data_IF_590613379621
#
_entry.id   IF_590613379621
#
_cell.length_a   1.000
_cell.length_b   1.000
_cell.length_c   1.000
_cell.angle_alpha   90.00
_cell.angle_beta   90.00
_cell.angle_gamma   90.00
#
_symmetry.space_group_name_H-M   'P 1'
#
loop_
_entity.id
_entity.type
_entity.pdbx_description
1 polymer ?
#
# COMPACT_ATOMS: atom_id res chain seq x y z
N UNK A 1 -28.10 -72.81 -6.21
CA UNK A 1 -26.36 -71.75 -7.72
C UNK A 1 -26.77 -70.28 -6.95
N UNK A 2 -25.80 -69.77 -6.70
CA UNK A 2 -25.56 -68.26 -6.37
C UNK A 2 -26.95 -67.23 -5.70
N UNK A 3 -26.38 -67.09 -4.57
CA UNK A 3 -25.33 -66.02 -4.31
C UNK A 3 -25.33 -64.84 -5.23
N UNK A 4 -25.89 -63.46 -5.54
CA UNK A 4 -25.05 -62.47 -3.65
C UNK A 4 -25.74 -61.30 -3.78
N UNK A 5 -26.05 -61.00 -2.34
CA UNK A 5 -25.54 -59.38 -1.68
C UNK A 5 -26.51 -57.98 -2.63
N UNK A 6 -27.13 -56.91 -1.67
CA UNK A 6 -26.86 -55.93 -1.64
C UNK A 6 -27.28 -54.76 -3.07
N UNK A 7 -28.50 -53.86 -2.93
CA UNK A 7 -27.62 -52.10 -2.01
C UNK A 7 -28.76 -51.71 -1.83
N UNK A 8 -28.84 -50.88 -0.37
CA UNK A 8 -29.48 -50.05 -0.46
C UNK A 8 -29.47 -48.50 -0.59
N UNK A 9 -30.11 -47.86 -1.86
CA UNK A 9 -29.51 -46.55 -1.59
C UNK A 9 -30.93 -45.28 -2.21
N UNK A 10 -31.16 -44.44 -0.63
CA UNK A 10 -31.44 -43.55 -0.42
C UNK A 10 -31.24 -42.40 -1.59
N UNK A 11 -31.93 -41.93 -2.40
CA UNK A 11 -31.19 -41.00 -3.34
C UNK A 11 -31.64 -39.62 -2.42
N UNK A 12 -30.33 -39.14 -2.03
CA UNK A 12 -30.59 -37.65 -1.65
C UNK A 12 -30.21 -36.83 -2.81
N UNK A 13 -31.55 -35.81 -2.93
CA UNK A 13 -31.20 -34.56 -3.85
C UNK A 13 -30.15 -33.79 -3.38
N UNK A 14 -28.72 -33.94 -3.78
CA UNK A 14 -27.80 -32.99 -3.38
C UNK A 14 -28.88 -31.72 -4.28
N UNK A 15 -28.93 -30.77 -3.66
CA UNK A 15 -29.03 -29.41 -4.22
C UNK A 15 -27.45 -28.63 -4.10
N UNK A 16 -26.95 -28.37 -5.36
CA UNK A 16 -25.16 -28.24 -5.70
C UNK A 16 -25.69 -26.44 -5.09
N UNK A 17 -25.58 -26.49 -3.96
CA UNK A 17 -25.08 -24.63 -4.30
C UNK A 17 -24.08 -24.51 -4.39
N UNK A 18 -24.00 -23.83 -5.42
CA UNK A 18 -22.88 -23.22 -6.48
C UNK A 18 -22.53 -22.37 -5.27
N UNK A 19 -21.47 -22.68 -5.05
CA UNK A 19 -20.42 -21.49 -3.62
C UNK A 19 -20.07 -20.57 -5.15
N UNK A 20 -20.85 -19.59 -4.89
CA UNK A 20 -19.94 -18.04 -6.10
C UNK A 20 -18.83 -17.60 -5.22
N UNK A 21 -17.60 -18.45 -5.82
CA UNK A 21 -16.17 -18.21 -5.53
C UNK A 21 -15.84 -16.64 -6.13
N UNK A 22 -16.46 -15.14 -5.52
CA UNK A 22 -16.29 -14.20 -5.63
C UNK A 22 -14.59 -13.98 -5.23
N UNK A 23 -13.93 -14.07 -6.80
CA UNK A 23 -12.73 -13.82 -6.32
C UNK A 23 -12.03 -12.30 -6.48
N UNK A 24 -11.81 -12.14 -5.14
CA UNK A 24 -11.33 -10.82 -4.76
C UNK A 24 -9.94 -10.79 -4.23
N UNK A 25 -8.64 -9.38 -4.89
CA UNK A 25 -7.61 -8.74 -4.41
C UNK A 25 -6.47 -9.56 -4.61
N UNK A 26 -6.09 -10.04 -5.76
CA UNK A 26 -4.63 -10.51 -6.77
C UNK A 26 -4.64 -11.63 -7.05
N UNK A 27 -5.24 -12.26 -7.64
CA UNK A 27 -4.45 -12.64 -8.91
C UNK A 27 -4.34 -11.75 -9.87
N UNK A 28 -3.17 -11.54 -9.80
CA UNK A 28 -2.77 -10.54 -11.39
C UNK A 28 -4.01 -10.15 -11.85
N UNK A 29 -4.57 -8.68 -11.17
CA UNK A 29 -5.06 -7.92 -11.18
C UNK A 29 -4.75 -6.99 -12.71
N UNK A 30 -5.76 -7.35 -14.21
CA UNK A 30 -5.12 -6.99 -15.48
C UNK A 30 -4.27 -5.86 -15.64
N UNK A 31 -2.88 -5.90 -15.51
CA UNK A 31 -2.37 -4.49 -16.03
C UNK A 31 -2.75 -4.36 -17.57
N UNK A 32 -4.03 -3.22 -17.41
CA UNK A 32 -4.41 -2.10 -18.57
C UNK A 32 -3.54 -0.86 -17.58
N UNK A 33 -2.06 -0.21 -17.47
CA UNK A 33 -1.98 0.92 -17.97
C UNK A 33 -1.98 2.00 -19.05
N UNK A 34 -2.89 2.75 -18.86
CA UNK A 34 -2.73 3.49 -19.59
C UNK A 34 -1.58 4.29 -19.51
N UNK A 35 -0.67 4.47 -20.16
CA UNK A 35 0.36 5.06 -20.54
C UNK A 35 0.63 6.45 -19.95
N UNK A 36 1.83 6.82 -19.62
CA UNK A 36 2.13 8.15 -18.90
C UNK A 36 1.80 9.46 -19.64
N UNK A 37 0.39 10.51 -19.27
CA UNK A 37 0.28 11.51 -19.92
C UNK A 37 0.00 12.32 -18.69
N UNK A 38 1.11 12.62 -17.99
CA UNK A 38 1.33 13.39 -16.16
C UNK A 38 2.38 13.70 -16.56
N UNK A 39 2.86 15.09 -15.84
CA UNK A 39 4.28 15.27 -15.47
C UNK A 39 4.79 14.24 -14.49
N UNK A 40 6.13 13.84 -14.93
CA UNK A 40 7.47 13.15 -13.94
C UNK A 40 7.94 13.88 -12.66
N UNK A 41 7.87 13.82 -11.63
CA UNK A 41 8.60 14.35 -11.15
C UNK A 41 10.18 14.06 -11.25
N UNK A 42 10.99 14.70 -10.93
CA UNK A 42 12.74 14.56 -11.05
C UNK A 42 13.24 15.61 -10.34
N UNK A 43 14.41 14.89 -9.87
CA UNK A 43 15.11 15.98 -8.86
C UNK A 43 15.47 16.94 -9.47
N UNK A 44 15.57 18.00 -8.72
CA UNK A 44 16.58 19.63 -9.10
C UNK A 44 18.22 19.38 -9.10
N UNK A 45 18.49 18.04 -8.52
CA UNK A 45 19.97 18.27 -8.05
C UNK A 45 20.44 18.54 -6.71
N UNK A 46 19.10 19.52 -6.33
CA UNK A 46 19.35 19.62 -4.68
C UNK A 46 19.48 18.01 -3.61
N UNK A 47 19.54 18.43 -2.39
CA UNK A 47 19.94 17.14 -1.31
C UNK A 47 18.36 16.60 -0.89
N UNK A 48 17.57 17.38 -1.47
CA UNK A 48 16.06 16.72 -1.10
C UNK A 48 15.19 17.08 -2.18
N UNK A 49 14.44 15.78 -2.46
CA UNK A 49 13.14 15.91 -3.51
C UNK A 49 12.32 15.40 -2.63
N UNK A 50 10.96 16.57 -2.38
CA UNK A 50 9.53 16.17 -2.11
C UNK A 50 8.95 15.84 -2.85
N UNK A 51 7.89 14.68 -2.81
CA UNK A 51 7.58 13.62 -3.52
C UNK A 51 6.04 14.12 -3.40
N UNK A 52 5.46 14.29 -1.97
CA UNK A 52 4.31 14.83 -1.51
C UNK A 52 4.60 16.09 -0.46
N UNK A 53 3.95 17.25 -0.49
CA UNK A 53 3.95 18.29 0.11
C UNK A 53 2.06 18.24 0.51
N UNK A 54 1.91 17.82 1.67
CA UNK A 54 0.34 17.75 1.96
C UNK A 54 0.34 19.02 2.97
N UNK A 55 1.33 20.11 2.97
CA UNK A 55 1.45 21.26 3.46
C UNK A 55 0.23 22.44 2.13
N UNK A 56 0.83 21.94 1.35
CA UNK A 56 0.33 22.81 -0.11
C UNK A 56 -0.91 22.18 -0.72
N UNK A 57 -1.86 22.78 -0.91
CA UNK A 57 -3.42 22.30 -1.20
C UNK A 57 -3.37 21.91 -3.00
N UNK A 58 -3.78 21.15 -3.45
CA UNK A 58 -4.17 21.54 -4.83
C UNK A 58 -5.84 20.43 -4.85
N UNK A 59 -6.12 20.88 -6.10
CA UNK A 59 -7.41 20.50 -6.50
C UNK A 59 -7.68 18.68 -6.31
N UNK A 60 -8.55 18.05 -5.62
CA UNK A 60 -8.57 16.14 -6.17
C UNK A 60 -9.69 15.92 -6.72
N UNK A 61 -10.47 16.87 -7.39
CA UNK A 61 -11.08 16.53 -8.70
C UNK A 61 -10.66 17.64 -9.59
N UNK A 62 -10.71 17.72 -10.69
CA UNK A 62 -9.37 16.02 -11.51
C UNK A 62 -8.18 16.84 -10.51
N UNK A 63 -7.73 15.25 -10.41
CA UNK A 63 -6.58 15.71 -9.87
C UNK A 63 -5.06 16.69 -10.80
N UNK A 64 -4.06 17.46 -10.13
CA UNK A 64 -2.43 17.70 -11.08
C UNK A 64 -2.53 16.90 -11.81
N UNK A 65 -1.51 17.55 -12.71
CA UNK A 65 -0.44 16.19 -13.62
C UNK A 65 0.62 15.74 -13.06
N UNK A 66 0.63 14.08 -13.06
CA UNK A 66 1.56 13.56 -12.17
C UNK A 66 1.04 12.57 -11.25
N UNK A 67 -0.16 13.60 -10.69
CA UNK A 67 -1.15 12.29 -9.48
C UNK A 67 -2.43 11.60 -10.30
N UNK A 68 -2.33 10.36 -9.98
CA UNK A 68 -3.86 9.74 -10.03
C UNK A 68 -4.52 9.35 -8.39
N UNK A 69 -5.47 8.95 -8.84
CA UNK A 69 -6.24 8.26 -7.73
C UNK A 69 -6.45 6.72 -8.34
N UNK A 70 -6.03 5.77 -7.80
CA UNK A 70 -6.20 4.47 -7.83
C UNK A 70 -7.24 4.25 -7.70
N UNK A 71 -8.90 3.69 -7.88
CA UNK A 71 -9.73 3.24 -7.31
C UNK A 71 -9.80 1.85 -7.56
N UNK A 72 -10.63 1.01 -6.70
CA UNK A 72 -11.00 -0.17 -7.33
C UNK A 72 -12.44 -0.60 -7.48
N UNK A 73 -12.43 -0.96 -8.58
CA UNK A 73 -13.77 -1.24 -8.90
C UNK A 73 -14.66 -1.88 -7.71
N UNK A 74 -14.40 -3.18 -6.96
CA UNK A 74 -15.39 -3.64 -6.27
C UNK A 74 -15.10 -2.86 -4.48
N UNK A 75 -14.63 -1.36 -4.97
CA UNK A 75 -14.27 -1.31 -3.13
C UNK A 75 -14.29 0.37 -3.53
N UNK A 76 -15.44 0.55 -2.15
CA UNK A 76 -15.18 2.15 -1.81
C UNK A 76 -14.16 3.03 -1.93
N UNK A 77 -13.64 3.88 -2.50
CA UNK A 77 -12.23 4.44 -2.02
C UNK A 77 -12.33 5.25 -0.89
N UNK A 78 -11.33 5.48 -0.32
CA UNK A 78 -10.78 6.09 0.91
C UNK A 78 -11.33 7.34 0.66
N UNK A 79 -12.04 7.94 1.77
CA UNK A 79 -12.01 9.69 2.07
C UNK A 79 -10.55 10.31 2.25
N UNK A 80 -10.51 11.38 1.42
CA UNK A 80 -9.03 12.32 1.38
C UNK A 80 -9.71 13.80 1.48
N UNK A 81 -8.83 14.30 2.39
CA UNK A 81 -8.66 15.78 2.68
C UNK A 81 -7.98 16.31 3.39
N UNK A 82 -7.59 17.76 2.89
CA UNK A 82 -6.37 18.77 3.43
C UNK A 82 -6.91 19.30 5.00
N UNK A 83 -6.55 19.20 6.07
CA UNK A 83 -6.22 19.27 7.22
C UNK A 83 -5.49 19.94 8.00
N UNK A 84 -5.47 20.14 9.20
CA UNK A 84 -4.23 20.43 10.09
C UNK A 84 -4.53 19.86 10.91
N UNK A 85 -3.82 19.23 11.06
CA UNK A 85 -4.23 18.19 12.29
C UNK A 85 -2.50 18.57 13.75
N UNK A 86 -2.76 18.79 14.78
CA UNK A 86 -2.04 18.99 15.75
C UNK A 86 -1.17 20.26 15.46
N UNK A 87 -1.44 21.40 15.00
CA UNK A 87 -0.76 22.39 14.26
C UNK A 87 -0.17 21.94 13.18
N UNK A 88 0.49 20.56 12.52
CA UNK A 88 0.70 20.66 10.90
C UNK A 88 -0.14 20.22 10.26
N UNK A 89 -0.11 21.31 8.88
CA UNK A 89 -0.33 21.28 7.81
C UNK A 89 -0.35 19.61 7.00
N UNK A 90 -1.45 19.15 6.49
CA UNK A 90 -1.54 17.22 6.50
C UNK A 90 -2.66 17.34 5.42
N UNK A 91 -2.60 16.00 5.38
CA UNK A 91 -4.25 15.48 4.50
C UNK A 91 -4.02 14.31 5.36
N UNK A 92 -5.79 14.04 5.19
CA UNK A 92 -6.42 13.27 6.31
C UNK A 92 -6.75 11.69 5.31
N UNK A 93 -6.33 10.99 5.51
CA UNK A 93 -6.99 9.40 5.01
C UNK A 93 -7.56 9.13 5.56
N UNK A 94 -9.03 8.71 5.49
CA UNK A 94 -9.60 8.07 5.97
C UNK A 94 -10.54 6.67 5.59
N UNK A 95 -10.70 5.69 5.86
CA UNK A 95 -11.22 4.17 5.14
C UNK A 95 -12.06 3.73 6.01
N UNK A 96 -13.31 3.09 5.74
CA UNK A 96 -14.56 2.52 6.22
C UNK A 96 -15.06 1.37 5.26
N UNK A 97 -14.58 -0.22 5.52
CA UNK A 97 -14.69 -0.99 4.36
C UNK A 97 -14.10 -0.84 3.10
N UNK A 98 -12.81 0.11 2.58
CA UNK A 98 -12.92 0.63 1.94
C UNK A 98 -11.30 0.56 1.31
N UNK A 99 -10.90 0.94 -0.04
CA UNK A 99 -9.66 1.07 -0.59
C UNK A 99 -9.43 1.97 -1.54
N UNK A 100 -7.83 2.29 -1.41
CA UNK A 100 -7.68 3.28 -2.73
C UNK A 100 -6.57 4.19 -2.05
N UNK A 101 -5.47 4.39 -3.90
CA UNK A 101 -4.69 4.77 -3.44
C UNK A 101 -4.25 6.16 -4.22
N UNK A 102 -3.36 7.29 -4.07
CA UNK A 102 -3.10 8.46 -4.25
C UNK A 102 -1.86 8.56 -5.03
N UNK A 103 -1.34 7.89 -6.02
CA UNK A 103 -0.23 8.39 -6.51
C UNK A 103 0.29 9.69 -6.99
N UNK A 104 1.82 9.90 -6.46
CA UNK A 104 2.70 10.20 -7.75
C UNK A 104 3.30 9.80 -8.53
N UNK A 105 3.73 10.34 -9.63
CA UNK A 105 4.55 9.69 -10.72
C UNK A 105 5.67 10.64 -10.56
N UNK A 106 7.07 9.47 -10.37
CA UNK A 106 8.17 9.93 -10.14
C UNK A 106 9.26 9.25 -11.19
N UNK A 107 10.56 10.16 -11.22
CA UNK A 107 12.06 9.15 -11.68
C UNK A 107 13.01 9.72 -10.93
N UNK A 108 13.05 8.76 -9.58
CA UNK A 108 14.41 8.93 -8.85
C UNK A 108 15.40 7.98 -9.20
N UNK A 109 16.27 8.51 -8.98
CA UNK A 109 17.64 7.39 -8.97
C UNK A 109 17.67 6.86 -7.28
N UNK A 110 17.72 5.69 -6.60
CA UNK A 110 17.99 5.58 -5.35
C UNK A 110 19.20 5.25 -5.00
N UNK A 111 20.04 5.01 -6.17
CA UNK A 111 21.82 5.85 -5.84
C UNK A 111 22.22 6.79 -5.58
N UNK A 112 21.78 8.34 -6.29
CA UNK A 112 21.38 9.17 -5.79
C UNK A 112 20.47 9.79 -4.50
N UNK A 113 19.60 9.02 -4.14
CA UNK A 113 18.78 10.18 -2.89
C UNK A 113 18.18 8.29 -2.40
N UNK A 114 19.14 7.40 -1.91
CA UNK A 114 18.77 6.25 -1.49
C UNK A 114 18.18 6.38 0.08
N UNK A 115 17.41 7.40 0.31
CA UNK A 115 16.95 7.90 2.00
C UNK A 115 15.33 7.94 1.67
N UNK A 116 14.66 7.43 1.97
CA UNK A 116 12.85 7.60 2.22
C UNK A 116 12.58 8.23 3.37
N UNK A 117 12.26 9.35 3.60
CA UNK A 117 11.73 10.25 4.76
C UNK A 117 9.98 10.55 4.87
N UNK A 118 9.25 10.47 5.36
CA UNK A 118 8.06 10.78 5.71
C UNK A 118 7.18 11.33 7.00
N UNK A 119 6.13 11.94 7.08
CA UNK A 119 5.85 11.63 8.34
C UNK A 119 4.18 11.73 7.96
N UNK A 120 4.16 10.87 9.40
CA UNK A 120 2.53 10.19 9.50
C UNK A 120 1.96 10.45 10.72
N UNK A 121 0.93 10.60 11.20
CA UNK A 121 0.00 10.21 12.55
C UNK A 121 -1.42 9.69 11.93
N UNK A 122 -1.12 8.45 12.93
CA UNK A 122 -1.97 7.71 13.12
C UNK A 122 -3.73 7.77 14.10
N UNK A 123 -4.84 8.39 13.53
CA UNK A 123 -5.90 8.46 14.66
C UNK A 123 -6.40 7.47 15.12
N UNK A 124 -6.79 6.50 13.82
CA UNK A 124 -7.59 5.19 14.05
C UNK A 124 -6.92 4.53 13.68
N UNK A 125 -6.12 3.48 14.47
CA UNK A 125 -5.58 2.26 13.83
C UNK A 125 -6.80 1.06 13.49
N UNK A 126 -6.12 0.25 12.29
CA UNK A 126 -6.96 -1.23 12.36
C UNK A 126 -6.51 -2.09 13.50
N UNK A 127 -8.34 -2.20 13.61
CA UNK A 127 -8.36 -2.84 15.01
C UNK A 127 -9.05 -4.52 14.67
N UNK A 128 -8.43 -5.04 14.34
CA UNK A 128 -8.69 -6.56 13.92
C UNK A 128 -8.13 -7.72 14.95
N UNK A 129 -8.86 -9.24 15.00
CA UNK A 129 -8.34 -10.55 15.21
C UNK A 129 -7.12 -10.76 14.12
N UNK A 130 -7.58 -10.57 12.76
CA UNK A 130 -7.00 -10.89 11.99
C UNK A 130 -5.43 -10.98 11.60
N UNK A 131 -4.81 -12.24 11.31
CA UNK A 131 -3.34 -12.20 11.15
C UNK A 131 -3.02 -11.48 9.99
N UNK A 132 -1.71 -10.09 10.19
CA UNK A 132 -1.45 -9.42 8.92
C UNK A 132 -0.97 -10.01 7.81
N UNK A 133 -0.23 -11.03 8.14
CA UNK A 133 0.83 -12.40 7.33
C UNK A 133 -0.19 -13.02 6.62
N UNK A 134 -1.99 -12.88 6.59
CA UNK A 134 -2.54 -13.29 5.87
C UNK A 134 -2.83 -12.49 4.96
N UNK A 135 -3.58 -13.06 3.86
CA UNK A 135 -4.44 -11.89 2.98
C UNK A 135 -5.53 -11.20 3.50
N UNK A 136 -6.39 -11.86 4.74
CA UNK A 136 -7.30 -11.32 4.79
C UNK A 136 -7.17 -10.40 6.29
N UNK A 137 -5.85 -10.47 6.61
CA UNK A 137 -5.53 -9.08 7.50
C UNK A 137 -5.00 -8.26 7.04
N UNK A 138 -4.43 -8.05 5.83
CA UNK A 138 -3.58 -7.09 5.33
C UNK A 138 -4.36 -6.24 4.80
N UNK A 139 -4.48 -5.31 6.03
CA UNK A 139 -5.33 -3.96 6.38
C UNK A 139 -4.28 -2.91 7.17
N UNK A 140 -4.09 -2.03 6.67
CA UNK A 140 -3.15 -0.77 7.32
C UNK A 140 -3.70 0.47 7.45
N UNK A 141 -3.77 1.52 8.45
CA UNK A 141 -3.98 2.30 8.51
C UNK A 141 -3.17 2.94 7.37
N UNK A 142 -1.93 3.22 7.30
CA UNK A 142 -0.76 4.02 6.65
C UNK A 142 0.21 3.31 5.92
N UNK A 143 0.00 3.28 4.54
CA UNK A 143 1.05 2.51 3.49
C UNK A 143 2.16 3.75 2.55
N UNK A 144 2.74 3.42 2.39
CA UNK A 144 3.81 3.99 1.33
C UNK A 144 3.92 3.06 0.12
N UNK A 145 3.42 2.64 -1.13
CA UNK A 145 3.24 2.43 -2.03
C UNK A 145 4.39 2.65 -3.08
N UNK A 146 5.55 1.62 -3.27
CA UNK A 146 6.46 2.34 -3.91
C UNK A 146 6.74 1.23 -5.62
N UNK A 147 7.07 1.58 -5.80
CA UNK A 147 7.32 1.14 -7.63
C UNK A 147 8.43 1.35 -7.85
N UNK A 148 9.42 0.40 -8.92
CA UNK A 148 10.54 0.48 -9.01
C UNK A 148 10.62 0.12 -10.79
N UNK A 149 11.25 0.36 -11.28
CA UNK A 149 12.05 0.83 -12.48
C UNK A 149 13.35 -0.07 -12.65
N UNK A 150 13.76 -1.02 -12.83
CA UNK A 150 15.67 -1.02 -13.03
C UNK A 150 16.18 -0.77 -14.45
N UNK A 151 17.42 -0.57 -14.50
CA UNK A 151 18.03 -0.57 -15.93
C UNK A 151 17.43 -1.43 -16.91
N UNK A 152 17.14 -2.66 -16.44
CA UNK A 152 16.92 -3.35 -16.98
C UNK A 152 15.66 -3.61 -17.62
N UNK A 153 14.94 -2.99 -17.14
CA UNK A 153 13.70 -2.82 -17.46
C UNK A 153 12.55 -4.01 -16.66
N UNK A 154 13.35 -4.33 -15.38
CA UNK A 154 12.41 -4.69 -14.70
C UNK A 154 11.50 -4.10 -13.87
N UNK A 155 10.37 -4.49 -13.57
CA UNK A 155 9.36 -3.61 -12.60
C UNK A 155 9.38 -4.29 -11.09
N UNK A 156 9.19 -3.86 -10.43
CA UNK A 156 9.39 -4.31 -8.70
C UNK A 156 8.40 -3.53 -8.10
N UNK A 157 7.70 -3.75 -6.96
CA UNK A 157 7.14 -2.88 -5.67
C UNK A 157 7.24 -3.30 -4.79
N UNK A 158 7.11 -2.70 -3.49
CA UNK A 158 6.81 -3.24 -2.16
C UNK A 158 6.41 -2.03 -1.48
N UNK A 159 6.03 -2.30 0.17
CA UNK A 159 4.82 -1.31 0.56
C UNK A 159 5.97 -1.39 1.86
N UNK A 160 5.90 -0.57 2.27
CA UNK A 160 6.20 0.52 3.68
C UNK A 160 4.99 0.42 4.47
N UNK A 161 4.95 0.02 5.77
CA UNK A 161 3.51 0.05 6.42
C UNK A 161 3.64 0.53 7.70
N UNK A 162 2.70 1.02 8.41
CA UNK A 162 2.36 0.96 9.93
C UNK A 162 1.58 -0.64 10.01
N UNK A 163 2.20 -1.41 10.78
CA UNK A 163 1.94 -2.79 11.28
C UNK A 163 1.15 -2.50 12.54
N UNK A 164 0.36 -3.69 12.34
CA UNK A 164 -0.68 -3.74 13.44
C UNK A 164 -0.43 -4.12 14.24
N UNK A 165 0.48 -5.44 14.40
CA UNK A 165 1.07 -5.94 15.33
C UNK A 165 2.27 -6.94 15.50
N UNK A 166 3.31 -6.48 14.33
CA UNK A 166 4.54 -6.82 13.59
C UNK A 166 5.48 -5.69 14.52
N UNK A 167 6.27 -6.14 14.59
CA UNK A 167 7.13 -5.38 14.83
C UNK A 167 8.11 -4.29 13.77
N UNK A 168 8.80 -2.90 14.39
CA UNK A 168 9.71 -2.14 13.46
C UNK A 168 10.60 -2.72 12.87
N UNK A 169 11.04 -2.85 11.14
CA UNK A 169 11.97 -3.14 11.37
C UNK A 169 11.54 -4.76 10.37
N UNK A 170 10.66 -5.56 10.40
CA UNK A 170 10.24 -6.62 9.98
C UNK A 170 9.73 -6.63 9.01
N UNK A 171 9.55 -7.89 8.11
CA UNK A 171 9.35 -7.91 6.69
C UNK A 171 8.06 -9.15 6.89
N UNK A 172 6.92 -8.79 6.44
CA UNK A 172 5.88 -9.85 5.74
C UNK A 172 5.91 -9.70 3.96
N UNK A 173 5.51 -11.01 3.80
CA UNK A 173 5.11 -11.15 2.34
C UNK A 173 4.01 -11.76 2.10
N UNK A 174 2.50 -10.97 0.91
CA UNK A 174 1.65 -11.38 0.81
C UNK A 174 1.95 -12.31 -0.67
N UNK A 175 1.22 -13.60 -0.93
CA UNK A 175 1.54 -13.76 -1.80
C UNK A 175 2.97 -13.23 -2.52
N UNK A 176 3.94 -13.21 -2.28
CA UNK A 176 5.60 -12.98 -2.64
C UNK A 176 5.34 -11.10 -2.73
N UNK A 177 4.98 -10.35 -2.40
CA UNK A 177 4.69 -8.96 -2.29
C UNK A 177 5.22 -8.59 -1.06
N UNK A 178 6.62 -7.77 -0.92
CA UNK A 178 6.77 -7.63 0.13
C UNK A 178 6.49 -6.21 0.87
N UNK A 179 5.97 -6.28 2.04
CA UNK A 179 6.29 -4.85 2.89
C UNK A 179 7.02 -5.05 4.14
N UNK A 180 7.93 -4.04 4.17
CA UNK A 180 8.42 -3.72 5.17
C UNK A 180 7.94 -2.38 6.24
N UNK A 181 7.91 -3.09 7.51
CA UNK A 181 7.29 -2.75 9.15
C UNK A 181 8.09 -1.37 9.24
N UNK A 182 7.71 -0.12 9.02
CA UNK A 182 8.56 1.14 9.40
C UNK A 182 7.95 1.44 10.88
N UNK A 183 7.05 1.18 10.83
CA UNK A 183 6.32 1.06 12.94
C UNK A 183 5.10 0.30 12.73
N UNK A 184 4.45 -0.02 13.85
CA UNK A 184 3.25 -0.59 14.56
C UNK A 184 2.44 -0.51 15.73
N UNK A 185 1.58 -1.42 15.96
CA UNK A 185 0.81 -1.33 17.02
C UNK A 185 0.36 -0.08 17.83
N UNK A 186 -0.14 0.42 19.17
CA UNK A 186 -0.92 1.62 19.50
C UNK A 186 0.11 2.40 20.41
N UNK A 187 1.20 2.11 20.56
CA UNK A 187 2.16 3.04 21.79
C UNK A 187 2.13 4.14 21.22
N UNK A 188 2.27 4.24 19.59
CA UNK A 188 2.36 5.71 19.08
C UNK A 188 1.50 6.46 18.05
N UNK A 189 0.60 5.75 18.26
CA UNK A 189 -1.04 5.73 18.09
C UNK A 189 -1.49 7.66 18.47
N UNK A 190 -1.85 8.50 17.72
CA UNK A 190 -2.29 10.15 18.80
C UNK A 190 -0.71 10.65 18.51
N UNK A 191 0.06 10.23 17.89
CA UNK A 191 1.37 11.35 17.60
C UNK A 191 2.02 11.15 16.06
N UNK A 192 2.35 12.47 16.09
CA UNK A 192 2.89 12.76 15.18
C UNK A 192 4.39 12.07 14.58
N UNK A 193 5.14 11.30 13.75
CA UNK A 193 5.96 10.61 13.81
C UNK A 193 7.15 11.15 12.13
N UNK A 194 7.73 11.42 12.17
CA UNK A 194 9.06 11.75 11.36
C UNK A 194 9.96 10.75 11.18
N UNK A 195 9.51 9.42 9.96
CA UNK A 195 10.30 8.27 10.01
C UNK A 195 10.86 8.28 8.64
N UNK A 196 12.40 7.73 9.00
CA UNK A 196 13.73 7.12 7.85
C UNK A 196 14.24 6.03 7.98
N UNK A 197 14.32 5.48 6.58
CA UNK A 197 14.62 4.43 5.99
C UNK A 197 15.46 4.44 4.84
N UNK A 198 16.74 3.41 4.76
CA UNK A 198 17.29 3.86 3.59
C UNK A 198 16.91 2.62 2.93
N UNK A 199 15.95 3.49 2.08
CA UNK A 199 15.36 2.50 1.10
C UNK A 199 16.17 1.63 0.03
N UNK A 200 17.33 2.34 -0.01
CA UNK A 200 17.68 1.38 -1.22
C UNK A 200 18.88 -0.09 -0.44
N UNK A 201 19.03 0.49 0.71
CA UNK A 201 19.13 -0.75 1.55
C UNK A 201 18.10 -1.82 1.61
N UNK A 202 17.08 -1.34 2.04
CA UNK A 202 15.21 -2.12 1.86
C UNK A 202 15.24 -3.05 0.83
N UNK A 203 15.69 -1.98 -0.53
CA UNK A 203 15.73 -2.67 -1.84
C UNK A 203 16.07 -3.65 -2.00
N UNK A 204 18.11 -3.47 -1.30
CA UNK A 204 18.54 -4.46 -1.89
C UNK A 204 18.43 -5.67 -0.84
N UNK A 205 18.04 -5.11 0.41
CA UNK A 205 17.90 -6.99 0.76
C UNK A 205 16.64 -7.79 0.30
N UNK A 206 15.60 -7.13 -0.04
CA UNK A 206 14.60 -7.78 -0.75
C UNK A 206 15.06 -8.62 -1.67
N UNK A 207 15.98 -7.52 -2.49
CA UNK A 207 16.04 -8.43 -4.54
C UNK A 207 17.72 -8.29 -4.01
N UNK A 208 18.38 -9.60 -3.27
CA UNK A 208 19.61 -9.36 -3.65
C UNK A 208 20.70 -9.30 -4.87
N UNK A 209 19.95 -9.73 -6.04
CA UNK A 209 20.05 -9.69 -7.43
C UNK A 209 20.14 -8.05 -8.00
N UNK A 210 19.52 -7.62 -7.55
CA UNK A 210 18.82 -6.55 -8.42
C UNK A 210 20.09 -5.49 -9.14
N UNK A 211 19.68 -4.97 -10.23
CA UNK A 211 20.27 -4.08 -10.61
C UNK A 211 20.02 -2.81 -10.31
N UNK A 212 20.72 -1.38 -9.79
CA UNK A 212 19.96 -0.12 -9.59
C UNK A 212 18.57 0.11 -10.22
N UNK A 213 18.28 0.52 -9.49
CA UNK A 213 17.06 0.67 -9.92
C UNK A 213 16.02 2.70 -9.52
N UNK A 214 15.57 2.86 -10.29
CA UNK A 214 14.58 4.07 -10.14
C UNK A 214 13.12 4.00 -9.63
N UNK A 215 13.32 4.96 -8.43
CA UNK A 215 12.15 4.85 -8.20
C UNK A 215 10.83 5.43 -9.07
N UNK A 216 9.56 4.84 -9.72
CA UNK A 216 8.73 5.38 -10.58
C UNK A 216 7.66 5.86 -10.35
N UNK A 217 7.47 5.50 -9.13
CA UNK A 217 5.72 5.54 -8.37
C UNK A 217 6.19 5.64 -7.31
N UNK A 218 5.41 6.66 -6.31
CA UNK A 218 4.96 6.58 -5.08
C UNK A 218 3.57 6.74 -4.68
N UNK A 219 2.78 6.14 -3.73
CA UNK A 219 1.48 6.33 -3.49
C UNK A 219 0.95 6.04 -1.64
N UNK A 220 0.33 7.01 -1.39
CA UNK A 220 -0.11 6.64 0.10
C UNK A 220 -0.88 5.79 -0.35
N UNK A 221 -0.82 4.65 0.41
CA UNK A 221 -2.23 4.22 0.41
C UNK A 221 -2.77 3.40 1.62
N UNK A 222 -4.32 3.44 1.97
CA UNK A 222 -5.23 3.50 3.31
C UNK A 222 -5.85 2.17 2.86
N UNK A 223 -6.04 1.17 3.17
CA UNK A 223 -7.23 0.27 3.10
C UNK A 223 -8.10 -0.71 4.92
N UNK A 224 -9.20 -0.82 4.22
CA UNK A 224 -9.37 -1.83 5.39
C UNK A 224 -10.97 -2.41 4.54
N UNK A 225 -10.70 -3.03 3.84
CA UNK A 225 -11.54 -3.67 3.29
C UNK A 225 -11.54 -4.87 3.33
N UNK A 226 -10.06 -5.70 3.62
CA UNK A 226 -9.90 -7.00 3.95
C UNK A 226 -10.31 -7.45 5.47
N UNK A 227 -10.44 -6.77 6.28
CA UNK A 227 -10.68 -6.82 7.56
C UNK A 227 -12.27 -6.13 8.26
N UNK A 228 -12.50 -5.48 6.80
CA UNK A 228 -14.16 -4.80 6.98
C UNK A 228 -14.40 -3.94 8.28
N UNK A 229 -13.07 -3.34 8.65
CA UNK A 229 -12.69 -2.23 9.60
C UNK A 229 -12.35 -1.10 8.78
N UNK A 230 -12.45 0.30 10.27
CA UNK A 230 -12.22 1.69 9.59
C UNK A 230 -10.72 1.85 10.10
N UNK A 231 -10.42 2.94 9.28
CA UNK A 231 -8.74 3.56 10.01
C UNK A 231 -9.08 5.23 9.47
N UNK A 232 -7.83 6.12 10.32
CA UNK A 232 -7.93 7.08 9.85
C UNK A 232 -6.18 7.30 10.07
N UNK A 233 -6.00 8.28 9.04
CA UNK A 233 -4.51 8.23 9.12
C UNK A 233 -3.99 9.92 8.56
N UNK A 234 -3.30 10.52 8.74
CA UNK A 234 -2.16 11.90 8.17
C UNK A 234 -1.33 11.72 7.72
N UNK A 235 -0.87 12.30 6.39
CA UNK A 235 0.20 12.69 5.77
C UNK A 235 1.06 13.88 6.27
N UNK A 236 2.13 14.56 6.34
CA UNK A 236 2.20 15.87 6.20
C UNK A 236 2.84 15.44 4.73
N UNK A 237 4.29 14.97 4.70
CA UNK A 237 5.07 14.89 3.49
C UNK A 237 5.98 13.31 3.37
N UNK A 238 5.90 12.89 1.66
CA UNK A 238 7.03 12.40 1.57
C UNK A 238 8.54 12.59 0.52
N UNK A 239 9.39 12.37 0.53
CA UNK A 239 10.44 12.60 0.30
C UNK A 239 11.60 11.84 0.27
N UNK A 240 12.30 12.33 -0.92
CA UNK A 240 14.07 11.22 -0.60
C UNK A 240 14.69 12.16 -0.41
N UNK A 241 16.06 11.89 0.12
CA UNK A 241 16.96 12.34 0.56
C UNK A 241 18.54 12.02 0.30
N UNK A 242 19.25 12.15 -0.34
CA UNK A 242 20.53 12.01 -0.34
C UNK A 242 21.03 11.49 0.65
N UNK A 243 22.50 11.02 0.90
CA UNK A 243 23.11 11.05 2.22
C UNK A 243 24.04 12.03 2.78
#
# INVERSE_FOLDING_TARGET
MRRDRADGGRRARYLLIVGVVLATAVGLAGWHFWGGRGEVLKPDGGPVVTVMDFGQKFPLDPLPSGWRHRKFWTRSPMSMAFAVKDGVPSMRFETHDSASMLFRQVDIDLVAYPILAWRWFIELPIKSPLDERTREGDDHPARLFLRFATDRGEKRAMEVIWGNRLKPGEYKYIGGFPHFVADAGDDRVGYWLDERIDLARVYAEIWKDAAPAHLVDVAVFCDSDDTHTASISYFAYVRLERR
#
